data_IF_262681195124
#
_entry.id   IF_262681195124
#
_cell.length_a   1.000
_cell.length_b   1.000
_cell.length_c   1.000
_cell.angle_alpha   90.00
_cell.angle_beta   90.00
_cell.angle_gamma   90.00
#
_symmetry.space_group_name_H-M   'P 1'
#
loop_
_entity.id
_entity.type
_entity.pdbx_description
1 polymer ?
#
# COMPACT_ATOMS: atom_id res chain seq x y z
N UNK A 1 1.41 17.77 -3.29
CA UNK A 1 -0.01 17.21 -4.48
C UNK A 1 -0.98 18.83 -3.06
N UNK A 2 -1.89 19.34 -3.97
CA UNK A 2 -2.92 19.77 -3.55
C UNK A 2 -4.36 18.90 -3.78
N UNK A 3 -5.05 19.06 -2.34
CA UNK A 3 -6.52 18.33 -2.77
C UNK A 3 -7.29 18.83 -4.04
N UNK A 4 -6.79 19.90 -4.74
CA UNK A 4 -7.39 20.78 -6.23
C UNK A 4 -6.96 19.61 -7.06
N UNK A 5 -5.68 19.69 -7.19
CA UNK A 5 -5.14 18.58 -8.04
C UNK A 5 -5.46 17.72 -7.89
N UNK A 6 -5.99 16.42 -7.04
CA UNK A 6 -5.96 15.33 -7.05
C UNK A 6 -7.46 15.12 -7.00
N UNK A 7 -8.20 16.09 -7.23
CA UNK A 7 -9.76 15.98 -7.86
C UNK A 7 -9.83 16.33 -9.09
N UNK A 8 -8.85 16.74 -9.57
CA UNK A 8 -8.88 16.87 -11.42
C UNK A 8 -8.21 15.99 -11.96
N UNK A 9 -7.27 15.33 -11.30
CA UNK A 9 -6.78 14.36 -11.74
C UNK A 9 -7.77 13.04 -11.92
N UNK A 10 -8.65 12.58 -10.46
CA UNK A 10 -9.61 11.61 -10.54
C UNK A 10 -10.91 12.06 -11.75
N UNK A 11 -11.46 13.21 -11.90
CA UNK A 11 -12.54 13.84 -13.05
C UNK A 11 -11.82 13.67 -14.18
N UNK A 12 -10.71 13.68 -14.63
CA UNK A 12 -10.30 13.38 -15.49
C UNK A 12 -9.76 11.45 -15.94
N UNK A 13 -10.60 10.99 -15.04
CA UNK A 13 -10.43 9.59 -15.25
C UNK A 13 -8.87 8.52 -14.63
N UNK A 14 -8.18 9.23 -13.98
CA UNK A 14 -6.88 9.11 -13.46
C UNK A 14 -7.58 7.99 -12.27
N UNK A 15 -6.66 6.61 -12.39
CA UNK A 15 -7.67 5.47 -11.66
C UNK A 15 -6.09 5.33 -10.65
N UNK A 16 -4.97 5.03 -10.59
CA UNK A 16 -4.01 5.21 -9.62
C UNK A 16 -3.62 6.36 -8.95
N UNK A 17 -3.40 6.50 -7.62
CA UNK A 17 -3.26 8.04 -7.22
C UNK A 17 -2.19 7.39 -6.46
N UNK A 18 -1.18 8.73 -5.90
CA UNK A 18 0.21 8.71 -5.53
C UNK A 18 0.09 9.17 -4.11
N UNK A 19 0.39 8.85 -2.95
CA UNK A 19 0.60 9.29 -1.29
C UNK A 19 1.21 9.54 -0.43
N UNK A 20 2.39 10.35 -0.96
CA UNK A 20 3.64 10.63 -0.22
C UNK A 20 3.29 10.92 1.45
N UNK A 21 3.18 9.87 2.25
CA UNK A 21 3.15 9.75 3.68
C UNK A 21 4.32 10.31 4.53
N UNK A 22 3.71 10.99 5.43
CA UNK A 22 4.54 11.68 6.21
C UNK A 22 4.06 11.87 7.87
N UNK A 23 4.40 11.90 9.16
CA UNK A 23 4.38 11.96 9.94
C UNK A 23 4.32 13.21 10.42
N UNK A 24 2.58 13.80 10.62
CA UNK A 24 2.03 15.05 11.05
C UNK A 24 2.37 15.61 12.38
N UNK A 25 2.02 16.83 13.02
CA UNK A 25 1.99 17.09 14.28
C UNK A 25 0.18 16.91 14.67
N UNK A 26 0.04 16.64 16.30
CA UNK A 26 -0.39 15.99 16.81
C UNK A 26 -1.37 14.47 16.39
N UNK A 27 -0.18 14.00 15.96
CA UNK A 27 -0.50 12.79 15.72
C UNK A 27 -1.16 12.61 14.69
N UNK A 28 -2.15 13.57 13.62
CA UNK A 28 -2.90 13.32 12.33
C UNK A 28 -1.55 13.19 11.18
N UNK A 29 -1.53 12.18 10.21
CA UNK A 29 -0.56 11.71 9.57
C UNK A 29 -1.19 13.12 8.26
N UNK A 30 -0.26 13.54 7.48
CA UNK A 30 0.27 14.43 6.44
C UNK A 30 0.70 14.12 4.99
N UNK A 31 0.30 15.19 3.91
CA UNK A 31 1.03 14.10 2.57
C UNK A 31 1.36 15.39 1.92
N UNK A 32 2.72 15.63 1.51
CA UNK A 32 3.31 16.23 1.11
C UNK A 32 5.02 15.73 0.43
N UNK A 33 5.66 16.45 -0.87
CA UNK A 33 6.63 15.66 -1.41
C UNK A 33 7.58 16.11 -0.23
N UNK A 34 8.44 15.02 0.62
CA UNK A 34 9.55 15.05 1.01
C UNK A 34 10.84 15.92 0.39
N UNK A 35 11.53 16.40 1.79
CA UNK A 35 12.48 17.49 0.95
C UNK A 35 12.07 18.33 -0.14
N UNK A 36 11.14 19.18 0.27
CA UNK A 36 10.58 20.35 -1.11
C UNK A 36 10.20 20.87 -0.26
N UNK A 37 9.60 22.52 -0.81
CA UNK A 37 9.41 23.19 -0.56
C UNK A 37 7.77 23.40 -0.70
N UNK A 38 6.83 21.86 -0.85
CA UNK A 38 6.06 21.66 -1.03
C UNK A 38 5.02 22.05 0.10
N UNK A 39 3.64 22.73 0.22
CA UNK A 39 2.47 22.39 1.00
C UNK A 39 2.16 21.72 1.27
N UNK A 40 1.89 20.98 2.92
CA UNK A 40 1.36 19.92 3.79
C UNK A 40 -0.07 19.79 3.65
N UNK A 41 -0.72 19.07 3.12
CA UNK A 41 -2.32 18.56 3.43
C UNK A 41 -2.29 17.43 4.28
N UNK A 42 -3.32 17.24 5.01
CA UNK A 42 -3.75 16.19 5.83
C UNK A 42 -4.30 14.97 5.03
N UNK A 43 -3.85 13.95 5.64
CA UNK A 43 -3.89 12.29 5.09
C UNK A 43 -5.38 12.02 5.17
N UNK A 44 -6.31 12.76 6.24
CA UNK A 44 -7.63 12.57 6.30
C UNK A 44 -8.42 13.37 4.84
N UNK A 45 -8.16 14.37 4.46
CA UNK A 45 -8.72 15.04 3.84
C UNK A 45 -8.21 14.98 2.16
N UNK A 46 -7.36 14.35 2.54
CA UNK A 46 -7.10 13.66 1.23
C UNK A 46 -8.05 12.57 0.64
N UNK A 47 -8.10 11.52 1.52
CA UNK A 47 -8.79 10.52 1.48
C UNK A 47 -10.61 10.78 1.69
N UNK A 48 -11.00 11.51 2.14
CA UNK A 48 -12.41 12.74 2.11
C UNK A 48 -12.33 12.95 0.74
N UNK A 49 -11.33 13.95 -0.30
CA UNK A 49 -11.57 13.99 -1.44
C UNK A 49 -11.81 12.61 -2.38
N UNK A 50 -10.29 11.87 -2.37
CA UNK A 50 -10.60 10.68 -2.85
C UNK A 50 -11.80 10.13 -3.25
N UNK A 51 -12.83 9.48 -2.03
CA UNK A 51 -13.96 9.38 -2.08
C UNK A 51 -15.04 9.83 -2.45
N UNK A 52 -15.13 11.43 -2.47
CA UNK A 52 -15.80 12.19 -2.99
C UNK A 52 -15.65 11.66 -4.55
N UNK A 53 -14.63 12.00 -4.61
CA UNK A 53 -14.80 11.94 -6.41
C UNK A 53 -13.96 11.14 -7.57
N UNK A 54 -13.69 10.07 -6.50
CA UNK A 54 -12.98 8.81 -7.43
C UNK A 54 -14.02 8.51 -8.40
N UNK A 55 -15.43 7.82 -8.49
CA UNK A 55 -16.20 7.17 -8.96
C UNK A 55 -17.32 8.15 -9.95
N UNK A 56 -17.14 9.86 -10.24
CA UNK A 56 -17.91 10.44 -10.34
C UNK A 56 -17.82 10.30 -12.38
N UNK A 57 -16.86 9.83 -12.43
CA UNK A 57 -16.23 9.45 -14.45
C UNK A 57 -16.15 8.48 -14.59
N UNK A 58 -16.05 7.62 -13.79
CA UNK A 58 -15.62 5.98 -14.24
C UNK A 58 -16.49 5.23 -12.95
N UNK A 59 -17.02 4.07 -12.90
CA UNK A 59 -17.00 3.40 -11.90
C UNK A 59 -16.06 2.00 -11.56
N UNK A 60 -15.37 2.01 -12.46
CA UNK A 60 -13.92 1.29 -12.08
C UNK A 60 -13.08 1.55 -10.68
N UNK A 61 -12.23 0.83 -10.29
CA UNK A 61 -11.56 0.34 -8.79
C UNK A 61 -10.37 1.88 -9.07
N UNK A 62 -9.93 2.31 -7.76
CA UNK A 62 -9.24 3.17 -7.87
C UNK A 62 -7.58 2.76 -6.95
N UNK A 63 -6.40 2.56 -7.37
CA UNK A 63 -5.58 2.30 -6.42
C UNK A 63 -4.56 3.51 -5.86
N UNK A 64 -4.64 3.09 -4.67
CA UNK A 64 -3.95 4.43 -3.64
C UNK A 64 -2.53 3.82 -3.33
N UNK A 65 -2.19 4.20 -4.04
CA UNK A 65 -0.53 3.86 -3.74
C UNK A 65 0.43 4.97 -2.55
N UNK A 66 0.63 3.92 -1.63
CA UNK A 66 1.01 4.11 -0.37
C UNK A 66 2.49 4.69 -0.33
N UNK A 67 3.42 6.06 -0.57
CA UNK A 67 4.49 5.83 -0.20
C UNK A 67 4.94 6.23 1.44
N UNK A 68 5.10 5.37 2.44
CA UNK A 68 4.91 5.26 3.30
C UNK A 68 6.17 5.76 4.46
N UNK A 69 6.17 7.01 4.93
CA UNK A 69 7.37 7.41 5.71
C UNK A 69 7.16 7.67 6.88
N UNK A 70 5.70 7.45 7.82
CA UNK A 70 5.11 7.42 8.88
C UNK A 70 5.64 6.70 10.13
N UNK A 71 5.73 6.81 11.48
CA UNK A 71 5.75 5.95 12.34
C UNK A 71 4.58 5.16 12.46
N UNK A 72 4.83 3.78 13.29
CA UNK A 72 3.73 2.31 13.25
C UNK A 72 2.96 3.29 13.67
N UNK A 73 2.96 4.37 14.66
CA UNK A 73 1.94 5.10 15.47
C UNK A 73 0.66 5.75 14.54
N UNK A 74 1.41 6.40 13.88
CA UNK A 74 0.32 7.56 12.59
C UNK A 74 0.35 6.01 11.40
N UNK A 75 0.53 5.12 11.12
CA UNK A 75 0.09 4.12 9.66
C UNK A 75 -1.02 3.68 10.66
N UNK A 76 -1.30 3.56 11.88
CA UNK A 76 -2.65 2.57 12.24
C UNK A 76 -3.54 4.37 12.24
N UNK A 77 -2.76 5.28 12.68
CA UNK A 77 -4.05 6.50 12.24
C UNK A 77 -4.71 6.95 10.65
N UNK A 78 -3.27 6.03 9.85
CA UNK A 78 -3.47 6.14 8.19
C UNK A 78 -4.75 5.25 8.44
N UNK A 79 -4.44 4.14 8.49
CA UNK A 79 -5.36 2.92 8.33
C UNK A 79 -6.72 3.01 8.79
N UNK A 80 -6.88 3.63 10.04
CA UNK A 80 -8.31 4.11 10.96
C UNK A 80 -8.95 5.29 9.35
N UNK A 81 -8.25 6.28 9.46
CA UNK A 81 -9.33 7.35 8.36
C UNK A 81 -9.57 6.46 7.19
N UNK A 82 -8.83 5.26 6.71
CA UNK A 82 -9.23 4.63 5.07
C UNK A 82 -10.57 3.79 5.14
N UNK A 83 -9.99 2.94 6.57
CA UNK A 83 -11.53 2.22 6.91
C UNK A 83 -12.78 2.98 7.22
N UNK A 84 -12.79 4.04 8.39
CA UNK A 84 -13.49 4.74 8.53
C UNK A 84 -14.40 5.63 7.64
N UNK A 85 -13.55 6.35 6.50
CA UNK A 85 -13.93 7.46 5.48
C UNK A 85 -14.43 6.35 4.28
N UNK A 86 -13.37 5.78 3.48
CA UNK A 86 -13.93 4.54 2.36
C UNK A 86 -14.73 3.52 2.90
N UNK A 87 -14.87 3.09 4.59
CA UNK A 87 -16.16 1.93 4.48
C UNK A 87 -15.90 0.83 3.47
N UNK A 88 -16.91 0.31 3.39
CA UNK A 88 -16.85 -1.21 2.72
C UNK A 88 -16.44 -1.07 1.30
N UNK A 89 -16.47 0.17 0.59
CA UNK A 89 -15.41 0.60 -0.48
C UNK A 89 -13.99 0.40 -0.79
N UNK A 90 -13.25 -0.03 0.55
CA UNK A 90 -11.87 -0.42 0.69
C UNK A 90 -11.73 -1.55 0.61
N UNK A 91 -10.94 -2.50 0.00
CA UNK A 91 -11.12 -3.71 -0.21
C UNK A 91 -9.86 -4.16 0.59
N UNK A 92 -10.36 -5.31 1.97
CA UNK A 92 -9.40 -5.51 3.27
C UNK A 92 -9.78 -7.14 2.82
N UNK A 93 -10.29 -7.61 2.11
CA UNK A 93 -10.39 -9.23 1.79
C UNK A 93 -9.83 -9.60 0.01
N UNK A 94 -9.28 -10.71 -0.08
CA UNK A 94 -9.69 -10.88 -1.22
C UNK A 94 -11.09 -11.42 -1.53
N UNK A 95 -11.41 -11.50 -3.17
CA UNK A 95 -12.87 -11.66 -3.56
C UNK A 95 -13.03 -13.25 -3.40
N UNK A 96 -14.57 -13.73 -2.71
CA UNK A 96 -14.48 -15.13 -2.65
C UNK A 96 -14.09 -15.57 -1.35
N UNK A 97 -14.57 -17.22 -1.27
CA UNK A 97 -14.19 -17.61 0.22
C UNK A 97 -12.90 -18.27 -0.22
N UNK A 98 -12.23 -18.31 -1.26
CA UNK A 98 -10.93 -19.12 -1.83
C UNK A 98 -9.43 -18.32 -2.06
N UNK A 99 -8.84 -18.91 -2.34
CA UNK A 99 -7.92 -18.20 -2.32
C UNK A 99 -7.69 -18.07 -4.24
N UNK A 100 -8.12 -16.67 -4.64
CA UNK A 100 -8.07 -16.65 -5.80
C UNK A 100 -6.37 -17.09 -6.22
N UNK A 101 -6.68 -17.31 -7.91
CA UNK A 101 -5.70 -17.92 -8.79
C UNK A 101 -5.12 -16.75 -10.13
N UNK A 102 -5.49 -15.64 -9.65
CA UNK A 102 -5.34 -14.51 -10.72
C UNK A 102 -5.89 -13.16 -10.06
N UNK A 103 -5.64 -11.97 -10.34
CA UNK A 103 -5.80 -10.87 -10.65
C UNK A 103 -7.20 -10.69 -10.60
N UNK A 104 -8.07 -9.92 -9.78
CA UNK A 104 -9.70 -10.26 -10.54
C UNK A 104 -9.79 -8.92 -11.39
N UNK A 105 -10.75 -9.15 -11.93
CA UNK A 105 -11.11 -8.02 -13.78
C UNK A 105 -11.44 -6.30 -12.85
N UNK A 106 -11.29 -5.57 -14.09
CA UNK A 106 -11.73 -4.08 -13.27
C UNK A 106 -13.28 -4.35 -13.02
N UNK A 107 -13.84 -5.36 -13.78
CA UNK A 107 -15.63 -5.39 -13.94
C UNK A 107 -15.77 -6.01 -12.65
N UNK A 108 -15.09 -6.93 -11.56
CA UNK A 108 -15.21 -7.59 -10.51
C UNK A 108 -14.77 -6.11 -9.62
N UNK A 109 -13.87 -5.38 -9.60
CA UNK A 109 -13.58 -4.27 -8.49
C UNK A 109 -14.21 -3.37 -8.79
N UNK A 110 -15.24 -3.35 -9.59
CA UNK A 110 -16.00 -1.92 -9.47
C UNK A 110 -16.52 -1.31 -8.11
N UNK A 111 -16.39 -0.01 -8.29
CA UNK A 111 -16.57 1.04 -7.37
C UNK A 111 -15.28 0.60 -5.86
N UNK A 112 -14.54 -0.14 -5.86
CA UNK A 112 -13.92 -0.35 -4.98
C UNK A 112 -12.28 0.86 -5.03
N UNK A 113 -11.79 0.97 -3.47
CA UNK A 113 -10.10 1.39 -3.63
C UNK A 113 -9.50 -0.16 -3.20
N UNK A 114 -8.52 -0.22 -4.01
CA UNK A 114 -7.17 -1.06 -3.89
C UNK A 114 -6.01 -0.29 -2.85
N UNK A 115 -5.36 -0.68 -2.09
CA UNK A 115 -4.23 -0.33 -1.22
C UNK A 115 -2.75 -0.73 -1.81
N UNK A 116 -2.21 0.02 -2.81
CA UNK A 116 -0.47 -0.55 -3.16
C UNK A 116 0.06 -0.05 -2.37
N UNK A 117 1.41 -1.18 -1.61
CA UNK A 117 2.17 -0.60 -0.53
C UNK A 117 3.03 -2.29 0.09
N UNK A 118 3.32 -2.03 0.83
CA UNK A 118 4.17 -3.36 1.98
C UNK A 118 2.88 -3.64 2.39
N UNK A 119 3.12 -5.16 2.55
CA UNK A 119 2.84 -6.07 3.10
C UNK A 119 3.80 -7.02 4.06
N UNK A 120 3.14 -7.39 5.10
CA UNK A 120 3.87 -8.38 5.92
C UNK A 120 3.96 -9.73 6.26
N UNK A 121 2.78 -10.16 4.99
CA UNK A 121 2.31 -11.93 5.23
C UNK A 121 2.05 -12.14 4.02
N UNK A 122 2.52 -12.97 3.26
CA UNK A 122 1.42 -13.74 2.09
C UNK A 122 -0.31 -13.55 2.11
N UNK A 123 -0.67 -13.34 0.98
CA UNK A 123 -2.35 -13.32 0.82
C UNK A 123 -2.73 -14.71 1.16
N UNK A 124 -2.41 -15.46 1.08
CA UNK A 124 -2.72 -17.08 1.87
C UNK A 124 -3.04 -17.41 3.38
N UNK A 125 -2.69 -16.55 3.95
CA UNK A 125 -2.68 -16.24 5.52
C UNK A 125 -4.37 -15.75 5.86
N UNK A 126 -4.76 -15.15 4.64
CA UNK A 126 -5.85 -14.91 4.81
C UNK A 126 -7.34 -15.56 4.74
N UNK A 127 -6.65 -17.24 4.66
CA UNK A 127 -7.63 -18.16 4.45
C UNK A 127 -7.11 -19.44 5.29
N UNK A 128 -6.15 -19.24 6.43
CA UNK A 128 -5.71 -20.11 7.32
C UNK A 128 -6.53 -20.44 8.17
N UNK A 129 -6.45 -20.99 9.28
CA UNK A 129 -7.15 -21.33 10.53
C UNK A 129 -6.71 -20.19 11.52
N UNK A 130 -5.65 -19.04 11.03
CA UNK A 130 -4.80 -17.86 12.29
C UNK A 130 -5.96 -16.97 11.81
N UNK A 131 -6.72 -16.69 10.78
CA UNK A 131 -7.18 -15.46 10.33
C UNK A 131 -8.11 -14.70 11.30
N UNK A 132 -8.25 -15.06 12.27
CA UNK A 132 -8.85 -15.03 13.41
C UNK A 132 -8.27 -14.39 14.64
N UNK A 133 -7.11 -14.52 14.61
CA UNK A 133 -5.96 -13.63 15.39
C UNK A 133 -5.18 -12.63 15.24
N UNK A 134 -5.84 -11.54 16.18
CA UNK A 134 -5.11 -10.17 16.40
C UNK A 134 -3.87 -10.52 17.13
N UNK A 135 -2.58 -10.88 16.45
CA UNK A 135 -1.22 -10.80 16.83
C UNK A 135 -0.63 -9.66 17.06
N UNK A 136 -0.68 -8.47 18.07
CA UNK A 136 0.58 -7.34 17.81
C UNK A 136 2.09 -7.67 18.07
N UNK A 137 2.24 -8.09 16.90
CA UNK A 137 3.19 -9.02 16.50
C UNK A 137 4.13 -7.99 15.47
N UNK A 138 5.20 -6.91 15.90
CA UNK A 138 6.33 -6.59 14.92
C UNK A 138 6.87 -7.95 14.48
N UNK A 139 6.61 -8.01 13.09
CA UNK A 139 7.86 -9.03 12.03
C UNK A 139 8.75 -8.39 11.60
N UNK A 140 9.69 -9.26 11.43
CA UNK A 140 11.02 -9.33 10.71
C UNK A 140 11.08 -10.08 10.08
N UNK A 141 11.37 -9.89 8.58
CA UNK A 141 11.70 -10.44 7.62
C UNK A 141 13.46 -10.19 7.18
N UNK A 142 13.91 -11.69 6.59
CA UNK A 142 15.67 -11.33 6.84
C UNK A 142 15.54 -10.86 5.11
N UNK A 143 16.22 -9.73 4.30
CA UNK A 143 16.61 -9.51 3.24
C UNK A 143 17.62 -10.22 2.97
N UNK A 144 17.84 -11.48 1.87
CA UNK A 144 19.04 -11.87 1.60
C UNK A 144 19.14 -10.72 0.57
N UNK A 145 20.17 -10.22 0.59
CA UNK A 145 21.12 -8.86 0.09
C UNK A 145 22.03 -9.73 -0.71
N UNK A 146 22.48 -10.90 -1.55
CA UNK A 146 23.54 -11.61 -1.74
C UNK A 146 24.10 -10.13 -2.96
N UNK A 147 25.06 -9.73 -1.93
CA UNK A 147 26.25 -8.99 -2.91
C UNK A 147 27.58 -9.46 -2.50
N UNK A 148 27.87 -10.14 -3.84
CA UNK A 148 29.57 -10.87 -3.98
C UNK A 148 30.22 -8.61 -4.45
N UNK A 149 31.09 -8.46 -3.58
CA UNK A 149 32.42 -8.87 -3.49
C UNK A 149 33.37 -7.56 -2.80
N UNK A 150 34.13 -8.24 -1.91
CA UNK A 150 35.62 -7.56 -1.44
C UNK A 150 35.52 -7.50 0.14
N UNK A 151 36.46 -7.23 0.78
CA UNK A 151 37.10 -7.51 2.13
C UNK A 151 37.07 -6.19 3.07
N UNK A 152 36.93 -6.02 4.68
CA UNK A 152 37.02 -5.51 5.64
C UNK A 152 36.32 -4.43 5.90
N UNK A 153 35.48 -3.89 7.25
CA UNK A 153 35.38 -4.29 8.21
C UNK A 153 33.97 -4.31 8.59
N UNK A 154 34.27 -4.99 9.77
CA UNK A 154 33.30 -5.48 10.52
C UNK A 154 32.13 -4.45 11.82
N UNK A 155 30.89 -4.10 11.02
CA UNK A 155 30.02 -3.52 11.43
C UNK A 155 29.16 -4.85 11.39
N UNK A 156 28.49 -5.24 12.60
CA UNK A 156 27.22 -5.92 12.92
C UNK A 156 25.79 -5.20 11.98
N UNK A 157 25.65 -5.20 11.10
CA UNK A 157 24.35 -4.75 10.35
C UNK A 157 23.41 -5.40 11.20
N UNK A 158 23.03 -4.79 12.57
CA UNK A 158 21.35 -5.52 12.98
C UNK A 158 20.24 -5.11 11.49
N UNK A 159 20.25 -6.06 11.10
CA UNK A 159 18.96 -6.07 9.52
C UNK A 159 18.10 -4.93 9.91
N UNK A 160 17.47 -3.73 9.17
CA UNK A 160 16.78 -2.55 9.30
C UNK A 160 15.04 -3.57 9.51
N UNK A 161 14.74 -3.22 10.28
CA UNK A 161 13.34 -3.44 11.01
C UNK A 161 12.58 -3.26 10.42
N UNK A 162 11.76 -3.70 9.17
CA UNK A 162 10.44 -3.25 8.73
C UNK A 162 9.21 -2.77 9.78
N UNK A 163 9.39 -1.45 9.91
CA UNK A 163 8.40 -0.86 10.68
C UNK A 163 7.50 -0.31 10.56
N UNK A 164 6.07 -1.64 9.70
CA UNK A 164 5.08 -1.56 9.25
C UNK A 164 3.97 -1.86 9.98
N UNK A 165 3.08 -1.46 10.56
CA UNK A 165 1.70 -1.61 11.41
C UNK A 165 0.96 -2.33 10.58
N UNK A 166 0.52 -3.17 11.33
CA UNK A 166 -0.41 -4.47 11.15
C UNK A 166 -1.53 -4.38 10.35
N UNK A 167 -2.30 -3.50 10.81
CA UNK A 167 -3.32 -2.80 10.55
C UNK A 167 -3.20 -1.89 8.77
N UNK A 168 -2.09 -1.22 8.61
CA UNK A 168 -1.79 -1.10 6.97
C UNK A 168 -1.40 -1.58 6.61
N UNK A 169 -0.36 -2.80 6.71
CA UNK A 169 -0.41 -4.41 6.39
C UNK A 169 -1.65 -4.81 5.66
N UNK A 170 -2.53 -4.76 6.51
CA UNK A 170 -3.78 -5.94 6.47
C UNK A 170 -4.97 -5.38 4.87
N UNK A 171 -4.48 -4.15 4.73
CA UNK A 171 -5.42 -3.31 3.68
C UNK A 171 -4.79 -3.69 2.40
N UNK A 172 -3.36 -4.03 2.19
CA UNK A 172 -2.97 -4.51 1.38
C UNK A 172 -3.22 -5.22 0.78
N UNK A 173 -3.98 -6.00 -0.37
CA UNK A 173 -4.55 -7.53 -0.94
C UNK A 173 -3.97 -7.66 -2.34
N UNK A 174 -4.14 -7.05 -3.26
CA UNK A 174 -3.99 -7.26 -4.59
C UNK A 174 -2.82 -6.42 -4.90
N UNK A 175 -2.24 -5.45 -4.59
CA UNK A 175 -1.32 -4.85 -5.30
C UNK A 175 -0.05 -4.82 -3.69
N UNK A 176 0.39 -5.98 -3.38
CA UNK A 176 1.89 -5.92 -2.50
C UNK A 176 2.65 -5.62 -3.28
N UNK A 177 3.49 -4.67 -2.77
CA UNK A 177 4.91 -4.03 -3.38
C UNK A 177 6.29 -4.69 -3.19
N UNK A 178 6.45 -5.07 -4.22
CA UNK A 178 8.15 -5.81 -4.28
C UNK A 178 9.34 -4.97 -4.62
N UNK A 179 10.62 -5.56 -4.09
CA UNK A 179 11.51 -5.10 -5.08
C UNK A 179 11.58 -6.21 -6.31
N UNK A 180 12.09 -5.43 -7.54
CA UNK A 180 12.19 -6.62 -8.52
C UNK A 180 13.48 -6.88 -9.33
N UNK A 181 14.00 -7.94 -8.90
CA UNK A 181 15.16 -8.83 -9.39
C UNK A 181 15.22 -8.83 -10.35
N UNK A 182 14.57 -8.23 -11.68
CA UNK A 182 14.34 -9.18 -13.23
C UNK A 182 13.34 -9.88 -13.08
N UNK A 183 13.01 -9.83 -14.86
CA UNK A 183 11.78 -10.69 -15.62
C UNK A 183 11.88 -11.96 -14.68
N UNK A 184 13.17 -12.59 -14.73
CA UNK A 184 13.00 -14.49 -14.51
C UNK A 184 12.97 -14.23 -12.72
N UNK A 185 13.34 -13.70 -12.21
CA UNK A 185 12.70 -14.26 -10.78
C UNK A 185 11.39 -13.59 -10.53
N UNK A 186 10.86 -12.60 -11.31
CA UNK A 186 9.69 -12.15 -11.04
C UNK A 186 8.77 -13.31 -11.66
N UNK A 187 9.07 -14.40 -12.72
CA UNK A 187 8.15 -14.88 -13.17
C UNK A 187 7.87 -16.24 -12.19
N UNK A 188 9.13 -16.97 -11.87
CA UNK A 188 9.53 -17.86 -11.00
C UNK A 188 9.08 -17.74 -9.44
N UNK A 189 9.33 -16.45 -8.77
CA UNK A 189 9.08 -16.31 -7.96
C UNK A 189 7.54 -15.18 -7.30
N UNK A 190 7.18 -14.18 -8.06
CA UNK A 190 6.14 -13.00 -7.78
C UNK A 190 4.87 -13.59 -7.51
N UNK A 191 3.74 -13.43 -6.81
CA UNK A 191 2.65 -14.00 -7.27
C UNK A 191 1.68 -13.14 -8.04
N UNK A 192 0.61 -13.17 -8.50
CA UNK A 192 0.23 -12.33 -9.31
C UNK A 192 -0.69 -11.39 -8.26
N UNK A 193 -0.32 -10.97 -7.28
CA UNK A 193 -0.79 -9.88 -6.05
C UNK A 193 0.37 -9.16 -6.14
N UNK A 194 1.56 -9.54 -6.65
CA UNK A 194 2.87 -8.96 -6.42
C UNK A 194 3.39 -7.89 -7.55
N UNK A 195 3.37 -6.38 -7.12
CA UNK A 195 3.91 -5.63 -8.15
C UNK A 195 4.67 -4.41 -8.12
N UNK A 196 5.86 -4.90 -8.71
CA UNK A 196 7.50 -3.78 -8.55
C UNK A 196 6.38 -2.51 -8.54
N UNK A 197 7.03 -1.67 -7.24
CA UNK A 197 6.49 -0.24 -7.22
C UNK A 197 7.10 0.66 -8.13
N UNK A 198 8.21 0.45 -9.16
CA UNK A 198 9.19 1.12 -10.08
C UNK A 198 7.98 0.74 -11.67
N UNK A 199 7.84 -0.20 -11.78
CA UNK A 199 7.77 -0.65 -13.38
C UNK A 199 6.35 0.04 -13.31
N UNK A 200 6.23 0.73 -14.47
CA UNK A 200 5.26 1.78 -14.89
C UNK A 200 3.88 0.36 -15.07
N UNK A 201 2.74 0.66 -14.78
CA UNK A 201 1.13 -0.17 -15.01
C UNK A 201 1.23 -0.50 -16.56
N UNK A 202 2.17 -1.79 -16.67
CA UNK A 202 1.14 -2.86 -17.99
C UNK A 202 0.55 -3.16 -17.81
N UNK A 203 -0.81 -2.80 -17.34
CA UNK A 203 -1.98 -3.35 -17.20
C UNK A 203 -2.98 -3.10 -18.69
#
# INVERSE_FOLDING_TARGET
MSVITLRRALLKGCRCVELDCWDGSDGEPVIYHGYTLTSKILFKDTIKAIKEYAFKTSDYPVILSLENHCSVEQQRVMAQHMSSILGSALLISPLGAQMPTHFPSPEELKGRFLVKGKRLTKLEACFGPEATAVDDGSFTEEEDDEKEEEEEEKKAKEGEKLKLAKELSDMVIYCKSVHFNGFQDAKDNLGFYEIDPELPDVL
#
